data_IF_490412114664
#
_entry.id   IF_490412114664
#
_cell.length_a   1.000
_cell.length_b   1.000
_cell.length_c   1.000
_cell.angle_alpha   90.00
_cell.angle_beta   90.00
_cell.angle_gamma   90.00
#
_symmetry.space_group_name_H-M   'P 1'
#
loop_
_entity.id
_entity.type
_entity.pdbx_description
1 polymer ?
#
# COMPACT_ATOMS: atom_id res chain seq x y z
N UNK A 1 11.49 15.70 5.17
CA UNK A 1 11.60 14.18 4.74
C UNK A 1 10.33 14.00 4.79
N UNK A 2 9.77 13.42 4.06
CA UNK A 2 8.00 13.47 4.18
C UNK A 2 8.00 11.45 4.09
N UNK A 3 7.58 10.60 5.00
CA UNK A 3 7.32 9.36 5.45
C UNK A 3 6.33 8.77 5.51
N UNK A 4 5.75 7.76 4.44
CA UNK A 4 4.51 7.29 4.61
C UNK A 4 4.62 5.47 4.34
N UNK A 5 3.91 5.06 5.62
CA UNK A 5 3.50 3.63 5.29
C UNK A 5 2.40 3.29 4.17
N UNK A 6 2.79 2.02 3.55
CA UNK A 6 2.21 1.17 2.88
C UNK A 6 1.51 -0.01 3.29
N UNK A 7 0.67 -0.21 3.44
CA UNK A 7 -0.04 -2.07 4.47
C UNK A 7 -0.48 -2.81 3.06
N UNK A 8 0.39 -4.17 2.72
CA UNK A 8 -0.82 -4.81 1.94
C UNK A 8 -1.56 -5.19 2.30
N UNK A 9 -2.74 -5.11 1.68
CA UNK A 9 -4.10 -6.01 1.92
C UNK A 9 -4.28 -7.03 2.62
N UNK A 10 -3.54 -7.94 3.00
CA UNK A 10 -3.12 -9.08 3.59
C UNK A 10 -2.61 -8.33 5.16
N UNK A 11 -1.85 -7.37 5.31
CA UNK A 11 -1.40 -7.00 6.47
C UNK A 11 -2.34 -7.22 7.41
N UNK A 12 -2.12 -7.64 8.87
CA UNK A 12 -2.87 -7.96 10.03
C UNK A 12 -1.45 -7.37 10.66
N UNK A 13 -1.89 -6.52 12.08
CA UNK A 13 -0.69 -6.14 12.55
C UNK A 13 -0.64 -6.62 13.72
N UNK A 14 0.49 -7.43 14.26
CA UNK A 14 0.67 -7.95 15.67
C UNK A 14 0.34 -7.28 17.05
N UNK A 15 -0.81 -7.77 17.68
CA UNK A 15 -1.43 -6.72 18.20
C UNK A 15 0.24 -6.24 19.67
N UNK A 16 1.10 -6.58 19.83
CA UNK A 16 2.62 -6.24 20.32
C UNK A 16 2.78 -4.98 19.71
N UNK A 17 2.74 -4.33 18.41
CA UNK A 17 3.06 -3.55 17.50
C UNK A 17 2.48 -1.91 18.06
N UNK A 18 3.00 -1.03 18.10
CA UNK A 18 2.53 0.40 18.85
C UNK A 18 2.67 1.08 17.79
N UNK A 19 1.01 0.80 16.95
CA UNK A 19 0.86 1.65 15.86
C UNK A 19 0.90 3.04 16.08
N UNK A 20 0.69 4.21 17.40
CA UNK A 20 0.87 4.97 17.46
C UNK A 20 2.30 5.28 17.36
N UNK A 21 3.42 4.53 17.87
CA UNK A 21 4.44 4.94 17.16
C UNK A 21 5.04 5.03 15.83
N UNK A 22 4.83 4.32 15.12
CA UNK A 22 4.36 4.31 13.82
C UNK A 22 4.09 5.52 13.09
N UNK A 23 3.08 5.70 13.42
CA UNK A 23 2.18 7.25 12.94
C UNK A 23 3.03 8.30 12.89
N UNK A 24 3.69 8.14 14.54
CA UNK A 24 4.88 9.32 14.59
C UNK A 24 5.53 9.67 13.40
N UNK A 25 6.12 8.00 13.01
CA UNK A 25 7.09 8.40 11.62
C UNK A 25 6.25 8.72 10.86
N UNK A 26 5.09 8.44 10.36
CA UNK A 26 4.19 8.74 8.57
C UNK A 26 2.65 8.04 8.88
N UNK A 27 2.04 8.63 7.95
CA UNK A 27 0.95 8.08 7.30
C UNK A 27 0.77 6.87 7.15
N UNK A 28 -0.67 6.20 7.58
CA UNK A 28 -0.79 5.05 6.69
C UNK A 28 -1.39 4.80 5.73
N UNK A 29 -1.30 4.24 4.26
CA UNK A 29 -2.16 4.31 3.22
C UNK A 29 -2.24 2.41 2.91
N UNK A 30 -3.40 2.03 2.52
CA UNK A 30 -4.23 0.81 1.88
C UNK A 30 -5.39 0.63 1.18
N UNK A 31 -5.21 -0.58 1.59
CA UNK A 31 -7.13 -0.72 0.93
C UNK A 31 -7.95 -0.43 2.64
N UNK A 32 -9.28 -0.43 2.08
CA UNK A 32 -10.62 -0.61 3.23
C UNK A 32 -10.17 -1.78 3.91
N UNK A 33 -10.08 -2.95 3.42
CA UNK A 33 -9.87 -4.34 4.57
C UNK A 33 -8.35 -3.86 5.32
N UNK A 34 -7.49 -3.72 5.32
CA UNK A 34 -6.62 -3.16 5.83
C UNK A 34 -7.09 -1.90 7.00
N UNK A 35 -7.87 -0.84 6.84
CA UNK A 35 -8.40 -0.03 7.54
C UNK A 35 -8.72 -0.59 8.97
N UNK A 36 -9.74 -2.07 8.57
CA UNK A 36 -10.30 -2.31 9.84
C UNK A 36 -9.46 -2.79 10.91
N UNK A 37 -7.97 -3.10 10.47
CA UNK A 37 -7.36 -3.69 11.26
C UNK A 37 -6.00 -2.57 12.07
N UNK A 38 -6.13 -1.75 11.14
CA UNK A 38 -5.08 -0.88 11.43
C UNK A 38 -5.51 0.53 11.64
N UNK A 39 -6.42 1.12 11.32
CA UNK A 39 -7.15 2.03 11.09
C UNK A 39 -6.25 3.42 10.01
N UNK A 40 -6.13 2.98 8.93
CA UNK A 40 -5.29 3.54 8.04
C UNK A 40 -5.97 5.17 7.70
N UNK A 41 -4.91 5.87 7.81
CA UNK A 41 -5.29 7.61 7.38
C UNK A 41 -5.84 7.78 5.83
N UNK A 42 -5.50 6.88 4.97
CA UNK A 42 -5.66 7.28 3.84
C UNK A 42 -5.76 5.84 3.19
N UNK A 43 -6.92 5.60 2.98
CA UNK A 43 -7.62 4.54 2.53
C UNK A 43 -8.51 4.32 1.24
N UNK A 44 -7.80 3.19 0.02
CA UNK A 44 -8.08 3.19 -1.08
C UNK A 44 -9.30 2.04 -1.33
N UNK A 45 -10.36 2.40 -2.06
CA UNK A 45 -11.11 1.16 -2.33
C UNK A 45 -11.26 1.31 -4.03
N UNK A 46 -11.23 0.61 -4.59
CA UNK A 46 -11.32 0.47 -6.33
C UNK A 46 -12.90 -0.07 -6.39
N UNK A 47 -13.91 -1.08 -5.96
CA UNK A 47 -14.28 -1.80 -5.72
C UNK A 47 -16.09 -0.41 -5.44
N UNK A 48 -16.68 0.19 -6.76
CA UNK A 48 -17.38 1.01 -6.64
C UNK A 48 -18.75 0.39 -5.90
N UNK A 49 -19.20 -1.06 -5.53
CA UNK A 49 -20.49 -1.34 -4.74
C UNK A 49 -19.84 -1.26 -3.45
N UNK A 50 -18.57 -1.57 -2.84
CA UNK A 50 -18.18 -1.36 -1.62
C UNK A 50 -17.78 0.37 -1.31
N UNK A 51 -17.61 0.80 -2.25
CA UNK A 51 -17.36 2.57 -1.67
C UNK A 51 -18.82 3.27 -1.68
N UNK A 52 -19.90 2.65 -2.07
CA UNK A 52 -20.53 2.95 -1.90
C UNK A 52 -21.41 2.57 -0.85
N UNK A 53 -20.76 1.77 -0.44
CA UNK A 53 -21.54 0.81 1.12
C UNK A 53 -20.87 1.55 2.32
N UNK A 54 -19.66 1.75 2.28
CA UNK A 54 -18.32 2.83 3.20
C UNK A 54 -19.36 4.29 3.16
N UNK A 55 -19.07 4.75 1.71
CA UNK A 55 -19.82 6.47 2.07
C UNK A 55 -21.30 6.86 2.24
N UNK A 56 -21.77 5.53 2.39
CA UNK A 56 -23.35 5.37 3.10
C UNK A 56 -23.25 5.53 4.87
N UNK A 57 -22.35 5.31 5.13
CA UNK A 57 -21.66 4.88 6.81
C UNK A 57 -20.69 5.94 7.04
N UNK A 58 -21.33 7.03 6.68
CA UNK A 58 -20.25 8.28 6.72
C UNK A 58 -18.63 7.69 7.02
N UNK A 59 -17.65 6.62 6.25
CA UNK A 59 -16.29 6.15 6.69
C UNK A 59 -15.64 7.36 5.86
N UNK A 60 -16.01 8.47 5.12
CA UNK A 60 -15.06 9.18 4.41
C UNK A 60 -14.68 10.31 5.43
N UNK A 61 -15.72 10.60 6.34
CA UNK A 61 -15.50 11.31 7.11
C UNK A 61 -14.27 10.89 8.52
N UNK A 62 -13.63 9.76 8.40
CA UNK A 62 -13.46 9.14 9.74
C UNK A 62 -11.29 9.35 8.86
N UNK A 63 -11.09 9.24 7.18
CA UNK A 63 -10.25 9.15 7.00
C UNK A 63 -9.93 9.63 5.44
N UNK A 64 -9.08 9.72 4.90
CA UNK A 64 -9.03 10.17 3.55
C UNK A 64 -9.21 9.34 2.92
N UNK A 65 -10.31 9.59 1.90
CA UNK A 65 -11.01 8.14 1.22
C UNK A 65 -11.16 8.67 -0.28
N UNK A 66 -10.08 7.29 -0.93
CA UNK A 66 -9.56 7.46 -2.36
C UNK A 66 -10.49 6.80 -3.14
N UNK A 67 -11.09 6.90 -4.39
CA UNK A 67 -11.59 5.56 -4.97
C UNK A 67 -11.52 6.16 -6.58
N UNK A 68 -11.08 5.25 -7.74
CA UNK A 68 -11.05 5.90 -9.31
C UNK A 68 -11.75 6.99 -9.50
N UNK A 69 -11.61 7.25 -10.86
CA UNK A 69 -12.44 8.12 -11.22
C UNK A 69 -13.77 7.71 -11.70
N UNK A 70 -13.65 6.66 -12.08
CA UNK A 70 -14.99 5.99 -12.93
C UNK A 70 -16.21 6.01 -11.69
N UNK A 71 -15.62 5.12 -10.61
CA UNK A 71 -16.47 5.09 -9.67
C UNK A 71 -17.16 6.57 -8.78
N UNK A 72 -15.85 7.82 -8.55
CA UNK A 72 -16.12 8.60 -8.27
C UNK A 72 -17.60 9.61 -9.24
N UNK A 73 -17.42 9.37 -10.66
CA UNK A 73 -18.32 9.98 -11.57
C UNK A 73 -19.80 8.78 -11.27
N UNK A 74 -19.65 7.70 -10.96
CA UNK A 74 -20.59 7.10 -10.88
C UNK A 74 -21.64 6.58 -9.17
N UNK A 75 -20.78 7.75 -8.84
CA UNK A 75 -21.13 7.90 -6.79
C UNK A 75 -21.94 9.58 -7.11
N UNK A 76 -21.61 9.99 -8.28
CA UNK A 76 -22.46 11.60 -7.75
C UNK A 76 -21.65 11.99 -7.44
N UNK A 77 -20.30 12.02 -7.28
CA UNK A 77 -18.62 13.18 -6.90
C UNK A 77 -18.92 13.09 -5.24
N UNK A 78 -19.27 12.08 -4.63
CA UNK A 78 -19.65 12.88 -3.44
C UNK A 78 -18.92 13.14 -2.41
N UNK A 79 -18.75 14.62 -2.05
CA UNK A 79 -18.28 15.33 -1.20
C UNK A 79 -17.31 14.71 -0.12
N UNK A 80 -16.38 15.19 0.02
CA UNK A 80 -15.08 14.86 1.12
C UNK A 80 -14.44 13.16 0.55
N UNK A 81 -14.84 12.67 -0.48
CA UNK A 81 -14.36 11.71 -1.37
C UNK A 81 -13.03 12.14 -2.52
N UNK A 82 -12.20 11.57 -2.43
CA UNK A 82 -11.14 11.87 -3.29
C UNK A 82 -10.76 11.05 -4.41
N UNK A 83 -10.32 11.54 -5.92
CA UNK A 83 -10.53 10.70 -6.68
C UNK A 83 -8.72 10.29 -6.79
N UNK A 84 -8.34 9.28 -7.95
CA UNK A 84 -7.08 8.84 -8.34
C UNK A 84 -7.44 8.92 -9.71
N UNK A 85 -6.54 9.35 -10.36
CA UNK A 85 -6.25 9.07 -11.65
C UNK A 85 -5.21 8.25 -11.93
N UNK A 86 -5.33 7.37 -13.18
CA UNK A 86 -4.04 6.11 -13.36
C UNK A 86 -5.18 4.96 -13.80
N UNK A 87 -4.45 4.38 -15.10
CA UNK A 87 -5.14 3.13 -15.44
C UNK A 87 -4.39 2.01 -14.74
N UNK A 88 -4.11 1.84 -13.14
CA UNK A 88 -2.98 1.07 -12.69
C UNK A 88 -3.54 -0.25 -12.81
N UNK A 89 -4.61 -0.82 -13.82
CA UNK A 89 -5.22 -1.54 -13.83
C UNK A 89 -6.62 -2.34 -14.16
N UNK A 90 -7.16 -2.74 -15.39
CA UNK A 90 -8.55 -3.11 -15.93
C UNK A 90 -8.92 -4.58 -15.29
N UNK A 91 -7.88 -5.52 -14.87
CA UNK A 91 -8.30 -6.33 -14.48
C UNK A 91 -7.76 -7.36 -13.65
N UNK A 92 -7.50 -6.88 -12.54
CA UNK A 92 -7.18 -7.22 -11.40
C UNK A 92 -8.23 -7.00 -10.25
N UNK A 93 -8.50 -8.38 -9.71
CA UNK A 93 -9.13 -8.06 -8.00
C UNK A 93 -7.85 -7.54 -7.08
N UNK A 94 -7.99 -6.71 -6.52
CA UNK A 94 -6.98 -6.53 -5.04
C UNK A 94 -5.85 -5.60 -5.69
N UNK A 95 -5.68 -4.63 -5.75
CA UNK A 95 -4.85 -3.45 -6.35
C UNK A 95 -5.06 -2.18 -5.38
N UNK A 96 -6.11 -2.05 -4.75
CA UNK A 96 -5.84 -1.10 -3.51
C UNK A 96 -4.12 -0.88 -3.09
N UNK A 97 -3.32 -2.04 -2.56
CA UNK A 97 -1.92 -1.67 -2.29
C UNK A 97 -1.09 -1.12 -3.45
N UNK A 98 -1.51 -1.73 -4.91
CA UNK A 98 -0.59 -1.06 -5.93
C UNK A 98 -0.59 0.26 -6.04
N UNK A 99 -2.25 0.93 -5.89
CA UNK A 99 -2.49 2.60 -6.00
C UNK A 99 -1.83 3.11 -5.04
N UNK A 100 -2.13 2.66 -3.54
CA UNK A 100 -1.47 3.32 -2.34
C UNK A 100 0.42 3.26 -2.89
N UNK A 101 1.04 2.41 -3.36
CA UNK A 101 2.53 2.81 -3.30
C UNK A 101 2.47 3.84 -4.33
N UNK A 102 1.66 3.93 -5.57
CA UNK A 102 1.51 5.08 -6.90
C UNK A 102 1.79 6.39 -6.36
N UNK A 103 0.01 6.14 -4.95
CA UNK A 103 -0.18 7.70 -5.01
C UNK A 103 1.48 8.30 -3.40
N UNK A 104 1.98 7.05 -2.98
CA UNK A 104 2.52 7.19 -1.80
C UNK A 104 4.22 8.18 -2.68
N UNK A 105 4.88 7.14 -3.25
CA UNK A 105 5.78 7.39 -4.41
C UNK A 105 5.86 8.81 -4.87
N UNK A 106 4.56 9.32 -5.25
CA UNK A 106 4.64 10.83 -5.75
C UNK A 106 5.29 12.21 -4.56
N UNK A 107 4.64 11.75 -3.68
CA UNK A 107 4.72 12.55 -2.01
C UNK A 107 5.61 12.08 -1.15
N UNK A 108 6.21 11.01 -1.28
CA UNK A 108 7.12 10.56 -0.12
C UNK A 108 8.59 10.45 -0.26
N UNK A 109 9.78 10.90 0.27
CA UNK A 109 11.05 10.82 0.49
C UNK A 109 11.39 9.39 0.54
N UNK A 110 10.64 8.64 1.65
CA UNK A 110 10.85 6.87 2.00
C UNK A 110 9.16 6.47 1.91
N UNK A 111 9.07 5.61 1.74
CA UNK A 111 7.86 4.25 1.69
C UNK A 111 8.32 3.36 2.69
N UNK A 112 7.83 2.97 3.40
CA UNK A 112 7.81 2.27 4.32
C UNK A 112 6.92 0.99 3.93
N UNK A 113 7.36 -0.57 3.50
CA UNK A 113 6.25 -1.33 2.96
C UNK A 113 6.47 -2.57 4.29
N UNK A 114 5.11 -2.45 4.54
CA UNK A 114 4.68 -3.56 5.84
C UNK A 114 3.87 -4.61 5.62
N UNK A 115 4.13 -6.05 5.55
CA UNK A 115 3.02 -7.14 5.13
C UNK A 115 3.45 -7.48 3.69
N UNK A 116 4.13 -6.68 2.97
CA UNK A 116 4.48 -7.11 1.30
C UNK A 116 5.35 -8.67 1.84
N UNK A 117 4.86 -9.13 0.78
CA UNK A 117 5.70 -10.65 0.36
C UNK A 117 6.89 -10.60 -0.85
N UNK A 118 7.84 -9.86 -0.69
CA UNK A 118 8.50 -9.66 -2.22
C UNK A 118 9.71 -10.39 -1.76
N UNK A 119 9.51 -12.00 -1.43
CA UNK A 119 10.82 -13.52 -1.20
C UNK A 119 10.51 -14.28 -2.34
N UNK A 120 11.45 -14.97 -2.59
CA UNK A 120 11.77 -15.96 -3.42
C UNK A 120 10.83 -16.74 -3.28
N UNK A 121 9.30 -17.58 -3.63
CA UNK A 121 8.54 -18.44 -3.69
C UNK A 121 8.46 -19.20 -4.71
N UNK A 122 8.04 -20.32 -4.14
CA UNK A 122 7.49 -21.19 -5.94
C UNK A 122 6.35 -20.79 -6.00
N UNK A 123 6.50 -20.82 -7.70
CA UNK A 123 5.20 -20.17 -8.40
C UNK A 123 4.13 -21.02 -7.96
N UNK A 124 3.12 -20.69 -8.24
CA UNK A 124 1.63 -21.36 -8.00
C UNK A 124 1.53 -22.22 -9.18
N UNK A 125 1.12 -23.61 -8.94
CA UNK A 125 0.88 -24.44 -9.88
C UNK A 125 0.03 -24.38 -11.40
N UNK A 126 -1.30 -23.83 -10.60
CA UNK A 126 -2.17 -23.31 -11.23
C UNK A 126 -1.83 -22.03 -11.97
N UNK A 127 -2.09 -21.95 -13.58
CA UNK A 127 -1.52 -21.28 -14.28
C UNK A 127 -2.11 -19.82 -14.67
N UNK A 128 -3.41 -19.53 -14.48
CA UNK A 128 -4.65 -18.50 -13.97
C UNK A 128 -3.53 -17.33 -12.55
N UNK A 129 -3.54 -18.35 -11.30
CA UNK A 129 -2.86 -17.46 -10.26
C UNK A 129 -1.25 -17.04 -10.40
N UNK A 130 -0.53 -17.94 -11.06
CA UNK A 130 0.76 -17.76 -11.47
C UNK A 130 0.31 -16.37 -12.36
N UNK A 131 -0.02 -16.08 -13.19
CA UNK A 131 -0.32 -15.27 -14.18
C UNK A 131 -0.31 -13.72 -12.80
N UNK A 132 -1.55 -14.04 -12.35
CA UNK A 132 -1.91 -12.80 -11.25
C UNK A 132 -0.87 -12.66 -10.21
N UNK A 133 -0.21 -13.52 -9.48
CA UNK A 133 0.87 -13.45 -8.79
C UNK A 133 1.70 -12.76 -9.28
N UNK A 134 2.48 -13.41 -10.88
CA UNK A 134 3.60 -12.64 -11.73
C UNK A 134 3.47 -11.09 -11.76
N UNK A 135 2.36 -10.97 -12.06
CA UNK A 135 1.63 -9.68 -12.57
C UNK A 135 1.74 -8.71 -11.42
N UNK A 136 0.90 -9.13 -10.31
CA UNK A 136 1.14 -8.40 -8.93
C UNK A 136 2.50 -7.83 -8.64
N UNK A 137 3.76 -8.97 -8.80
CA UNK A 137 4.67 -8.88 -8.27
C UNK A 137 5.65 -7.52 -9.65
N UNK A 138 5.34 -7.21 -10.63
CA UNK A 138 5.66 -7.19 -11.88
C UNK A 138 4.76 -5.45 -11.27
N UNK A 139 3.73 -5.46 -11.15
CA UNK A 139 3.54 -3.65 -10.98
C UNK A 139 4.21 -3.16 -9.49
N UNK A 140 4.20 -3.70 -8.62
CA UNK A 140 5.18 -3.76 -6.95
C UNK A 140 6.29 -2.95 -7.99
N UNK A 141 7.26 -3.97 -8.71
CA UNK A 141 8.43 -3.65 -8.82
C UNK A 141 8.35 -2.50 -9.82
N UNK A 142 7.24 -2.40 -10.61
CA UNK A 142 7.27 -1.13 -12.17
C UNK A 142 7.24 0.57 -11.33
N UNK A 143 6.08 0.01 -10.08
CA UNK A 143 6.06 1.67 -8.96
C UNK A 143 6.87 2.12 -8.62
N UNK A 144 8.22 0.95 -7.97
CA UNK A 144 9.51 1.39 -7.45
C UNK A 144 10.68 1.50 -8.53
N UNK A 145 10.12 1.32 -9.67
CA UNK A 145 11.14 1.68 -10.65
C UNK A 145 11.17 2.51 -11.39
N UNK A 146 9.90 3.09 -11.33
CA UNK A 146 9.22 4.62 -12.25
C UNK A 146 9.43 5.68 -10.89
N UNK A 147 9.84 5.46 -9.85
CA UNK A 147 9.98 6.54 -9.03
C UNK A 147 11.85 6.19 -7.57
N UNK A 148 12.81 6.15 -8.78
CA UNK A 148 13.55 5.98 -8.13
C UNK A 148 13.77 7.50 -7.74
N UNK A 149 13.79 8.39 -7.02
CA UNK A 149 14.12 9.06 -5.72
C UNK A 149 13.41 8.91 -4.76
N UNK A 150 12.28 8.06 -4.35
CA UNK A 150 12.08 7.63 -3.14
C UNK A 150 12.75 6.01 -2.59
N UNK A 151 12.97 6.22 -1.67
CA UNK A 151 13.66 4.83 -0.62
C UNK A 151 12.48 4.64 -0.86
N UNK A 152 12.30 2.85 -0.83
CA UNK A 152 11.33 1.97 -0.58
C UNK A 152 12.40 1.56 0.51
N UNK A 153 11.42 0.97 1.53
CA UNK A 153 11.61 -0.03 2.77
C UNK A 153 10.98 -0.85 2.86
N UNK A 154 11.10 -1.96 2.88
CA UNK A 154 10.59 -3.33 3.19
C UNK A 154 10.95 -3.60 4.97
N UNK A 155 9.88 -3.78 5.36
CA UNK A 155 10.19 -3.61 7.44
C UNK A 155 9.37 -5.46 7.77
N UNK A 156 10.32 -5.88 8.49
CA UNK A 156 9.82 -7.14 8.87
C UNK A 156 10.02 -8.15 8.27
N UNK A 157 10.49 -8.26 7.05
CA UNK A 157 10.84 -8.94 6.28
C UNK A 157 11.36 -10.18 6.88
N UNK A 158 11.24 -11.59 7.17
CA UNK A 158 12.39 -12.49 7.42
C UNK A 158 12.87 -13.05 6.39
N UNK A 159 12.38 -12.91 5.66
CA UNK A 159 13.05 -13.71 4.46
C UNK A 159 13.91 -12.88 3.14
N UNK A 160 14.76 -13.60 2.58
CA UNK A 160 15.78 -13.07 1.93
C UNK A 160 15.05 -12.30 0.50
N UNK A 161 14.98 -10.93 0.43
CA UNK A 161 13.96 -10.32 -1.01
C UNK A 161 14.66 -11.01 -2.07
N UNK A 162 13.38 -11.32 -2.95
CA UNK A 162 14.00 -12.40 -4.21
C UNK A 162 14.78 -11.55 -5.12
N UNK A 163 15.70 -12.09 -6.25
CA UNK A 163 16.87 -11.34 -6.70
C UNK A 163 16.20 -10.37 -7.66
N UNK A 164 14.89 -10.98 -8.37
CA UNK A 164 13.64 -9.83 -9.24
C UNK A 164 13.70 -8.32 -8.72
N UNK A 165 13.72 -8.24 -7.27
CA UNK A 165 14.22 -6.69 -6.18
C UNK A 165 14.91 -6.43 -5.70
N UNK A 166 15.93 -7.21 -6.03
CA UNK A 166 17.29 -6.75 -5.28
C UNK A 166 18.08 -5.73 -6.58
N UNK A 167 17.99 -6.00 -7.93
CA UNK A 167 18.45 -5.19 -8.07
C UNK A 167 17.77 -3.41 -8.56
N UNK A 168 16.97 -3.37 -7.75
CA UNK A 168 16.47 -1.85 -7.52
C UNK A 168 17.43 -1.27 -6.50
N UNK A 169 18.26 -0.40 -6.85
CA UNK A 169 18.79 0.49 -5.70
C UNK A 169 18.23 1.50 -4.74
N UNK A 170 17.43 1.43 -4.89
CA UNK A 170 16.00 2.12 -3.93
C UNK A 170 15.22 1.59 -3.27
N UNK A 171 15.54 -0.03 -2.87
CA UNK A 171 15.24 -0.71 -1.97
C UNK A 171 15.79 -1.00 -1.04
N UNK A 172 15.77 -1.54 0.36
CA UNK A 172 16.37 -1.71 1.43
C UNK A 172 15.25 -2.56 2.43
N UNK A 173 16.16 -3.38 2.96
CA UNK A 173 15.36 -4.20 4.27
C UNK A 173 15.44 -3.89 5.07
N UNK A 174 14.92 -3.53 6.40
CA UNK A 174 15.11 -2.92 7.85
C UNK A 174 13.65 -3.75 8.73
N UNK A 175 14.13 -4.27 10.38
CA UNK A 175 13.18 -4.67 11.12
C UNK A 175 12.94 -3.10 11.89
N UNK A 176 11.42 -3.56 12.25
CA UNK A 176 10.66 -2.13 12.42
C UNK A 176 11.23 -1.71 13.42
N UNK A 177 11.55 -2.04 14.32
CA UNK A 177 13.01 -1.32 16.06
C UNK A 177 13.58 -0.71 15.52
N UNK A 178 14.35 -0.91 14.35
CA UNK A 178 15.71 -0.11 13.48
C UNK A 178 15.24 1.39 12.90
N UNK A 179 13.96 0.90 11.94
CA UNK A 179 13.03 1.55 11.59
C UNK A 179 12.34 2.97 12.34
N UNK A 180 11.71 2.60 13.53
CA UNK A 180 11.15 3.06 14.71
C UNK A 180 12.61 3.92 15.54
N UNK A 181 13.47 3.33 15.44
CA UNK A 181 14.97 4.09 16.28
C UNK A 181 15.45 4.79 15.07
N UNK A 182 15.11 5.02 13.89
CA UNK A 182 16.06 6.01 13.03
C UNK A 182 14.87 6.97 13.25
N UNK A 183 13.61 6.70 12.93
CA UNK A 183 13.11 8.06 12.86
C UNK A 183 12.41 9.00 14.20
N UNK A 184 12.27 8.11 15.23
CA UNK A 184 11.86 8.58 16.28
C UNK A 184 13.12 9.02 17.21
N UNK A 185 14.70 9.00 16.70
CA UNK A 185 15.77 10.01 17.55
C UNK A 185 15.65 11.24 17.71
N UNK A 186 15.20 11.81 18.50
CA UNK A 186 15.63 13.43 18.83
C UNK A 186 17.30 13.37 18.97
#
# INVERSE_FOLDING_TARGET
>A
MNINWVLANTYIPDPTIDLALMRACGAFWGGWQTWRASGTDNVICHDTAKARELIQRAFHATCNFYVPNSAYVMLDRPPGVRLYEGEFVHDLDHHEEIVALHLTAGISDIVLLLGFDLAEVELPADRLERHRWLNHRNLIRQAMKDNVQTQWVLVDHDRPVDKYFKELDNLTQDTLDNVLKFFLKD
#
